data_IF_146596233462
#
_entry.id   IF_146596233462
#
_cell.length_a   1.000
_cell.length_b   1.000
_cell.length_c   1.000
_cell.angle_alpha   90.00
_cell.angle_beta   90.00
_cell.angle_gamma   90.00
#
_symmetry.space_group_name_H-M   'P 1'
#
loop_
_entity.id
_entity.type
_entity.pdbx_description
1 polymer ?
#
# COMPACT_ATOMS: atom_id res chain seq x y z
N UNK A 1 -1.16 -12.77 1.35
CA UNK A 1 0.06 -13.07 2.58
C UNK A 1 1.30 -12.44 2.82
N UNK A 2 1.20 -11.78 4.12
CA UNK A 2 1.90 -10.72 4.67
C UNK A 2 2.01 -12.10 5.75
N UNK A 3 1.81 -12.84 6.47
CA UNK A 3 1.46 -13.74 7.93
C UNK A 3 3.21 -14.29 8.31
N UNK A 4 3.29 -14.50 7.52
CA UNK A 4 5.23 -15.26 8.43
C UNK A 4 6.26 -14.36 7.82
N UNK A 5 7.39 -14.50 9.02
CA UNK A 5 8.45 -13.47 8.84
C UNK A 5 9.38 -13.92 7.52
N UNK A 6 9.06 -15.49 7.04
CA UNK A 6 9.49 -15.72 5.90
C UNK A 6 9.33 -14.91 4.71
N UNK A 7 7.40 -15.02 4.34
CA UNK A 7 7.00 -14.11 3.34
C UNK A 7 7.76 -12.78 3.38
N UNK A 8 7.79 -11.92 4.57
CA UNK A 8 7.86 -10.95 5.16
C UNK A 8 9.60 -10.17 4.10
N UNK A 9 10.24 -11.30 5.12
CA UNK A 9 11.76 -11.34 4.30
C UNK A 9 12.14 -11.76 2.82
N UNK A 10 10.85 -12.47 2.28
CA UNK A 10 11.29 -12.53 0.46
C UNK A 10 10.56 -11.13 0.04
N UNK A 11 9.76 -10.53 0.12
CA UNK A 11 9.34 -9.14 -0.23
C UNK A 11 9.95 -8.44 -0.04
N UNK A 12 10.47 -8.27 1.00
CA UNK A 12 11.37 -7.04 1.41
C UNK A 12 12.54 -6.87 0.76
N UNK A 13 12.99 -8.53 0.63
CA UNK A 13 14.52 -8.63 -0.32
C UNK A 13 14.59 -8.20 -1.54
N UNK A 14 12.73 -8.86 -2.41
CA UNK A 14 13.00 -8.03 -3.49
C UNK A 14 12.59 -6.73 -3.67
N UNK A 15 12.09 -6.12 -2.92
CA UNK A 15 11.80 -5.13 -3.16
C UNK A 15 13.06 -3.47 -3.00
N UNK A 16 13.99 -4.65 -2.02
CA UNK A 16 15.36 -3.76 -2.47
C UNK A 16 15.90 -3.67 -3.22
N UNK A 17 16.01 -5.08 -3.94
CA UNK A 17 16.80 -5.35 -5.13
C UNK A 17 16.09 -5.05 -6.10
N UNK A 18 15.00 -4.51 -6.28
CA UNK A 18 14.10 -3.62 -7.17
C UNK A 18 14.44 -2.42 -7.01
N UNK A 19 14.49 -1.65 -5.97
CA UNK A 19 14.77 -0.29 -5.55
C UNK A 19 15.99 0.16 -5.81
N UNK A 20 17.36 -0.42 -5.93
CA UNK A 20 18.53 -0.50 -6.38
C UNK A 20 18.81 -0.33 -7.88
N UNK A 21 17.64 -1.45 -8.56
CA UNK A 21 17.53 -0.68 -9.75
C UNK A 21 16.71 0.01 -10.52
N UNK A 22 16.47 0.42 -9.71
CA UNK A 22 15.42 2.06 -10.23
C UNK A 22 13.91 1.63 -9.79
N UNK A 23 13.72 0.52 -10.33
CA UNK A 23 12.33 -0.39 -10.31
C UNK A 23 11.28 0.15 -9.94
N UNK A 24 10.41 0.55 -10.31
CA UNK A 24 8.66 1.29 -9.38
C UNK A 24 7.85 0.19 -9.47
N UNK A 25 7.35 0.29 -8.18
CA UNK A 25 6.72 -1.15 -7.43
C UNK A 25 5.27 -0.53 -7.29
N UNK A 26 4.60 -1.29 -7.77
CA UNK A 26 2.85 -1.13 -7.78
C UNK A 26 2.30 -1.83 -6.38
N UNK A 27 1.28 -1.54 -5.56
CA UNK A 27 0.74 -2.48 -4.43
C UNK A 27 -0.88 -2.31 -4.68
N UNK A 28 -1.57 -3.75 -4.27
CA UNK A 28 -2.81 -3.23 -4.48
C UNK A 28 -3.57 -4.16 -3.29
N UNK A 29 -3.94 -3.37 -2.52
CA UNK A 29 -4.58 -3.26 -0.82
C UNK A 29 -5.25 -4.85 -1.07
N UNK A 30 -6.25 -4.75 -2.27
CA UNK A 30 -7.01 -5.97 -2.07
C UNK A 30 -7.43 -7.28 -1.17
N UNK A 31 -6.66 -7.41 0.44
CA UNK A 31 -7.43 -8.44 1.02
C UNK A 31 -7.44 -7.46 2.53
N UNK A 32 -8.84 -6.67 2.75
CA UNK A 32 -9.09 -6.15 3.80
C UNK A 32 -8.81 -7.22 5.25
N UNK A 33 -8.39 -8.06 5.33
CA UNK A 33 -8.16 -8.89 6.36
C UNK A 33 -6.93 -8.94 7.04
N UNK A 34 -5.98 -8.95 5.29
CA UNK A 34 -4.23 -9.16 5.65
C UNK A 34 -3.85 -7.93 6.12
N UNK A 35 -4.16 -6.42 5.51
CA UNK A 35 -3.97 -4.92 5.92
C UNK A 35 -4.10 -4.74 6.62
N UNK A 36 -5.69 -5.10 7.43
CA UNK A 36 -6.15 -4.36 8.82
C UNK A 36 -5.20 -5.46 9.71
N UNK A 37 -4.95 -6.52 9.89
CA UNK A 37 -3.32 -6.71 10.95
C UNK A 37 -2.69 -6.51 10.72
N UNK A 38 -1.67 -6.05 9.33
CA UNK A 38 -0.27 -5.46 9.45
C UNK A 38 -0.64 -3.98 8.69
N UNK A 39 -1.42 -3.14 9.32
CA UNK A 39 -1.90 -1.97 8.81
C UNK A 39 -0.39 -1.09 8.90
N UNK A 40 0.56 -0.74 10.50
CA UNK A 40 1.85 -0.22 10.18
C UNK A 40 2.36 -0.91 8.65
N UNK A 41 2.95 -2.22 8.63
CA UNK A 41 3.74 -2.68 7.77
C UNK A 41 3.40 -2.23 6.29
N UNK A 42 1.98 -2.15 6.14
CA UNK A 42 1.51 -1.50 4.07
C UNK A 42 1.98 -0.12 4.66
N UNK A 43 1.59 0.95 5.72
CA UNK A 43 2.12 2.29 5.50
C UNK A 43 3.42 2.24 5.39
N UNK A 44 4.04 1.49 5.91
CA UNK A 44 6.22 1.74 5.65
C UNK A 44 5.75 1.13 4.74
N UNK A 45 5.49 0.21 3.95
CA UNK A 45 5.35 -0.26 2.27
C UNK A 45 5.56 1.50 1.80
N UNK A 46 3.88 1.66 1.32
CA UNK A 46 3.83 2.76 1.07
C UNK A 46 4.58 3.93 0.88
N UNK A 47 5.08 4.49 1.89
CA UNK A 47 6.31 5.43 2.33
C UNK A 47 7.60 5.25 1.36
N UNK A 48 7.79 3.73 1.61
CA UNK A 48 9.52 3.64 1.56
C UNK A 48 9.86 2.73 -0.13
N UNK A 49 8.56 2.03 -0.32
CA UNK A 49 9.15 1.07 -1.80
C UNK A 49 7.79 0.98 -3.08
N UNK A 50 6.56 1.76 -2.64
CA UNK A 50 5.58 1.62 -3.21
C UNK A 50 5.81 2.62 -4.41
N UNK A 51 5.79 3.29 -5.47
CA UNK A 51 5.32 4.18 -6.68
C UNK A 51 3.69 4.23 -6.45
N UNK A 52 2.73 3.10 -6.71
CA UNK A 52 1.72 3.10 -7.16
C UNK A 52 1.09 2.32 -6.17
N UNK A 53 -0.43 3.00 -5.85
CA UNK A 53 -1.25 2.40 -4.94
C UNK A 53 -2.38 1.88 -5.67
N UNK A 54 -3.08 0.70 -5.78
CA UNK A 54 -4.57 0.55 -5.86
C UNK A 54 -5.25 0.40 -4.76
N UNK A 55 -6.40 0.89 -4.57
CA UNK A 55 -7.05 0.71 -3.34
C UNK A 55 -8.85 0.83 -3.87
N UNK A 56 -9.66 -0.10 -3.25
CA UNK A 56 -10.73 0.64 -3.33
C UNK A 56 -11.17 1.72 -2.46
N UNK A 57 -12.34 2.40 -2.16
CA UNK A 57 -12.98 3.06 -0.54
C UNK A 57 -12.96 2.74 0.70
N UNK A 58 -13.28 1.90 0.27
CA UNK A 58 -13.26 1.49 1.80
C UNK A 58 -12.06 0.40 2.42
N UNK A 59 -11.13 0.13 1.44
CA UNK A 59 -9.63 0.27 1.79
C UNK A 59 -8.81 0.97 2.37
N UNK A 60 -8.91 1.95 1.82
CA UNK A 60 -8.30 3.43 1.75
C UNK A 60 -8.62 4.14 2.96
N UNK A 61 -10.22 4.13 3.06
CA UNK A 61 -10.80 4.72 4.46
C UNK A 61 -10.41 3.80 5.50
N UNK A 62 -10.22 2.89 5.71
CA UNK A 62 -9.78 1.53 6.67
C UNK A 62 -8.24 2.04 6.48
N UNK A 63 -7.85 1.71 6.10
CA UNK A 63 -5.84 2.21 5.88
C UNK A 63 -5.88 3.56 6.46
N UNK A 64 -6.78 4.75 6.36
CA UNK A 64 -6.36 5.93 6.90
C UNK A 64 -6.99 6.28 7.79
N UNK A 65 -7.76 5.51 8.29
CA UNK A 65 -8.88 6.17 9.19
C UNK A 65 -9.80 7.14 8.72
N UNK A 66 -10.12 7.61 7.41
CA UNK A 66 -11.02 8.53 7.34
C UNK A 66 -12.25 7.58 6.58
N UNK A 67 -12.79 8.87 6.27
CA UNK A 67 -14.16 8.78 5.47
C UNK A 67 -14.66 9.43 4.19
N UNK A 68 -13.61 10.59 4.15
CA UNK A 68 -13.32 11.43 2.75
C UNK A 68 -12.43 11.30 1.92
N UNK A 69 -13.04 10.49 0.28
CA UNK A 69 -12.48 10.31 -0.25
C UNK A 69 -10.77 11.20 -0.71
N UNK A 70 -11.41 12.46 -0.98
CA UNK A 70 -10.48 13.50 -1.15
C UNK A 70 -9.44 13.51 0.25
N UNK A 71 -9.56 13.59 1.43
CA UNK A 71 -8.56 13.10 2.76
C UNK A 71 -7.81 12.02 2.14
N UNK A 72 -8.19 10.67 1.77
CA UNK A 72 -7.32 10.09 1.43
C UNK A 72 -6.67 9.54 0.42
N UNK A 73 -6.73 10.15 -0.95
CA UNK A 73 -6.20 10.64 -2.29
C UNK A 73 -4.97 11.59 -1.91
N UNK A 74 -5.09 12.36 -0.79
CA UNK A 74 -4.46 13.63 -0.53
C UNK A 74 -3.04 12.96 -0.07
N UNK A 75 -3.77 11.76 1.43
CA UNK A 75 -2.45 11.44 2.33
C UNK A 75 -2.23 9.92 1.17
N UNK A 76 -2.30 9.33 0.47
CA UNK A 76 -1.85 8.66 -0.20
C UNK A 76 -0.59 9.04 -1.25
N UNK A 77 -1.33 10.14 -2.00
CA UNK A 77 -0.56 10.89 -2.59
C UNK A 77 1.04 11.62 -2.07
N UNK A 78 1.39 11.84 -0.74
CA UNK A 78 2.03 12.49 0.15
C UNK A 78 3.03 11.35 0.12
N UNK A 79 2.60 9.91 -0.11
CA UNK A 79 3.44 8.86 0.28
C UNK A 79 4.10 7.85 -1.30
N UNK A 80 3.21 8.22 -2.19
CA UNK A 80 3.52 7.33 -3.16
C UNK A 80 3.15 8.31 -4.77
N UNK A 81 4.17 8.13 -5.96
CA UNK A 81 3.92 8.80 -7.16
C UNK A 81 2.46 9.01 -7.63
N UNK A 82 1.87 7.69 -7.53
CA UNK A 82 0.32 7.65 -8.17
C UNK A 82 -0.58 6.86 -7.57
N UNK A 83 -1.96 7.18 -7.16
CA UNK A 83 -3.17 6.56 -6.46
C UNK A 83 -4.12 5.98 -7.43
N UNK A 84 -4.47 4.93 -7.95
CA UNK A 84 -5.71 4.41 -8.24
C UNK A 84 -6.28 4.35 -7.47
N UNK A 85 -7.74 4.75 -7.30
CA UNK A 85 -8.96 4.84 -5.70
C UNK A 85 -10.43 4.70 -6.93
N UNK A 86 -10.54 3.46 -6.67
CA UNK A 86 -11.82 2.59 -7.18
C UNK A 86 -12.97 3.44 -6.22
N UNK A 87 -13.98 4.17 -6.86
CA UNK A 87 -15.01 4.75 -5.86
C UNK A 87 -16.52 3.98 -6.31
N UNK A 88 -16.62 2.82 -6.32
CA UNK A 88 -17.65 2.01 -7.03
C UNK A 88 -18.20 2.55 -8.11
N UNK A 89 -20.06 2.05 -8.04
CA UNK A 89 -21.08 2.67 -9.05
C UNK A 89 -22.15 3.72 -7.97
#
# INVERSE_FOLDING_TARGET
>A
MWDTESQKKAVLNALDEAKKREIKFALSLSDPFCFKRHKEDFINLLKGYVSMVFCNQEEAFTLLDTKFSQKAVETLSDWTETVALTIGA
#
